data_IF_180589193566
#
_entry.id   IF_180589193566
#
_cell.length_a   1.000
_cell.length_b   1.000
_cell.length_c   1.000
_cell.angle_alpha   90.00
_cell.angle_beta   90.00
_cell.angle_gamma   90.00
#
_symmetry.space_group_name_H-M   'P 1'
#
loop_
_entity.id
_entity.type
_entity.pdbx_description
1 polymer ?
#
# COMPACT_ATOMS: atom_id res chain seq x y z
N UNK A 1 -9.78 31.96 4.34
CA UNK A 1 -9.65 30.60 3.58
C UNK A 1 -8.22 30.42 2.50
N UNK A 2 -7.55 30.22 3.48
CA UNK A 2 -6.22 29.97 2.66
C UNK A 2 -5.96 29.30 1.26
N UNK A 3 -5.29 30.54 0.28
CA UNK A 3 -5.15 29.69 -0.95
C UNK A 3 -4.05 28.60 -0.74
N UNK A 4 -3.65 27.50 -1.02
CA UNK A 4 -2.29 26.57 -0.87
C UNK A 4 -1.45 27.37 -2.63
N UNK A 5 0.05 27.72 -1.91
CA UNK A 5 0.33 28.72 -3.02
C UNK A 5 1.23 27.43 -3.42
N UNK A 6 1.70 27.39 -5.15
CA UNK A 6 2.30 26.41 -5.80
C UNK A 6 3.71 25.68 -5.09
N UNK A 7 3.92 26.87 -4.10
CA UNK A 7 5.54 26.98 -3.27
C UNK A 7 4.98 25.46 -2.20
N UNK A 8 4.00 25.74 -1.20
CA UNK A 8 3.13 25.01 -0.39
C UNK A 8 2.91 23.64 -0.87
N UNK A 9 2.61 23.09 -2.04
CA UNK A 9 2.14 22.46 -2.97
C UNK A 9 3.22 21.08 -2.90
N UNK A 10 4.26 21.97 -3.52
CA UNK A 10 5.84 21.55 -3.65
C UNK A 10 6.68 20.72 -2.49
N UNK A 11 6.50 21.68 -1.30
CA UNK A 11 7.46 21.23 -0.35
C UNK A 11 6.31 19.76 0.37
N UNK A 12 4.73 19.84 0.50
CA UNK A 12 4.11 18.98 1.35
C UNK A 12 4.30 17.51 -0.19
N UNK A 13 4.49 17.74 -1.63
CA UNK A 13 4.53 16.49 -2.13
C UNK A 13 5.82 15.83 -2.06
N UNK A 14 7.13 16.71 -1.54
CA UNK A 14 8.75 16.11 -1.09
C UNK A 14 8.31 15.64 0.00
N UNK A 15 7.29 16.14 0.85
CA UNK A 15 7.48 15.49 2.30
C UNK A 15 6.77 14.13 2.57
N UNK A 16 5.67 14.18 1.33
CA UNK A 16 5.00 13.31 1.09
C UNK A 16 6.14 12.34 0.94
N UNK A 17 6.50 12.39 -0.29
CA UNK A 17 7.65 11.08 -0.99
C UNK A 17 8.44 10.72 -0.01
N UNK A 18 9.05 11.85 1.04
CA UNK A 18 10.18 11.04 2.29
C UNK A 18 9.37 10.33 3.04
N UNK A 19 8.31 10.43 3.29
CA UNK A 19 7.66 9.54 4.63
C UNK A 19 7.24 8.30 3.79
N UNK A 20 6.41 8.62 2.39
CA UNK A 20 6.06 7.48 1.60
C UNK A 20 7.19 5.81 1.27
N UNK A 21 8.46 6.75 1.26
CA UNK A 21 9.37 5.86 0.67
C UNK A 21 9.44 4.16 1.04
N UNK A 22 9.05 4.04 2.64
CA UNK A 22 8.53 2.40 3.17
C UNK A 22 7.61 1.84 1.98
N UNK A 23 6.66 2.26 1.77
CA UNK A 23 5.68 1.85 0.91
C UNK A 23 6.22 0.89 -0.42
N UNK A 24 7.31 1.67 -1.26
CA UNK A 24 7.75 1.16 -2.46
C UNK A 24 8.60 -0.06 -1.59
N UNK A 25 9.71 0.18 -0.89
CA UNK A 25 10.21 -1.43 0.06
C UNK A 25 9.59 -2.31 0.35
N UNK A 26 8.21 -2.51 0.74
CA UNK A 26 7.60 -3.54 0.95
C UNK A 26 6.30 -3.71 -0.31
N UNK A 27 6.48 -2.85 -1.08
CA UNK A 27 6.13 -3.54 -2.31
C UNK A 27 6.71 -4.11 -3.28
N UNK A 28 8.20 -4.35 -3.47
CA UNK A 28 9.68 -4.35 -3.54
C UNK A 28 8.81 -6.43 -2.87
N UNK A 29 9.64 -6.07 -1.33
CA UNK A 29 9.58 -7.55 -0.75
C UNK A 29 8.32 -8.37 -1.02
N UNK A 30 7.15 -7.86 -1.03
CA UNK A 30 5.61 -8.98 -1.14
C UNK A 30 5.43 -9.43 -2.95
N UNK A 31 6.25 -8.56 -3.74
CA UNK A 31 6.11 -8.89 -4.96
C UNK A 31 7.10 -9.99 -5.83
N UNK A 32 7.64 -10.36 -4.64
CA UNK A 32 8.27 -11.60 -4.38
C UNK A 32 7.75 -12.85 -4.58
N UNK A 33 7.06 -12.71 -3.80
CA UNK A 33 5.64 -13.79 -2.93
C UNK A 33 4.51 -13.83 -3.73
N UNK A 34 4.14 -12.73 -4.11
CA UNK A 34 3.11 -12.17 -4.88
C UNK A 34 3.18 -11.73 -5.99
N UNK A 35 2.82 -12.37 -7.35
CA UNK A 35 2.44 -12.63 -8.63
C UNK A 35 1.17 -11.50 -9.06
N UNK A 36 1.16 -10.87 -9.78
CA UNK A 36 0.08 -9.98 -10.84
C UNK A 36 -1.51 -9.98 -9.81
N UNK A 37 -1.29 -9.51 -8.78
CA UNK A 37 -2.06 -9.58 -7.49
C UNK A 37 -1.46 -7.88 -6.92
N UNK A 38 -1.38 -7.48 -7.65
CA UNK A 38 -0.67 -5.51 -7.40
C UNK A 38 -2.05 -4.86 -6.94
N UNK A 39 -3.01 -5.02 -7.25
CA UNK A 39 -4.29 -4.23 -7.27
C UNK A 39 -4.78 -4.73 -5.38
N UNK A 40 -5.18 -6.34 -5.27
CA UNK A 40 -5.41 -6.22 -3.83
C UNK A 40 -4.14 -6.43 -2.99
N UNK A 41 -2.69 -6.30 -3.24
CA UNK A 41 -1.99 -5.97 -2.11
C UNK A 41 -2.08 -4.45 -2.05
N UNK A 42 -2.03 -3.29 -2.97
CA UNK A 42 -2.28 -2.27 -2.52
C UNK A 42 -3.56 -1.34 -1.69
N UNK A 43 -4.78 -2.37 -1.69
CA UNK A 43 -5.77 -2.22 -0.64
C UNK A 43 -5.79 -3.15 0.68
N UNK A 44 -4.88 -3.90 0.78
CA UNK A 44 -4.17 -4.59 1.91
C UNK A 44 -3.40 -3.39 2.92
N UNK A 45 -2.58 -3.17 1.94
CA UNK A 45 -1.46 -1.78 2.52
C UNK A 45 -2.83 -0.96 3.13
N UNK A 46 -3.46 -0.24 2.66
CA UNK A 46 -4.01 1.06 2.61
C UNK A 46 -5.33 0.84 3.72
N UNK A 47 -5.57 -0.81 3.62
CA UNK A 47 -6.46 -1.09 5.07
C UNK A 47 -5.61 -1.06 6.25
N UNK A 48 -4.45 -1.64 5.99
CA UNK A 48 -3.06 -1.27 7.24
C UNK A 48 -2.73 -0.53 8.13
N UNK A 49 -2.40 0.51 7.14
CA UNK A 49 -2.39 2.16 7.35
C UNK A 49 -3.12 3.01 7.51
N UNK A 50 -4.42 2.94 7.25
CA UNK A 50 -5.25 3.18 7.55
C UNK A 50 -6.32 3.28 8.87
N UNK A 51 -5.33 2.50 9.44
CA UNK A 51 -6.91 1.11 11.01
C UNK A 51 -7.78 1.06 10.21
N UNK A 52 -7.91 0.61 9.12
CA UNK A 52 -9.38 0.24 8.51
C UNK A 52 -9.54 -1.33 8.45
N UNK A 53 -10.77 -2.00 8.23
CA UNK A 53 -11.18 -3.20 8.17
C UNK A 53 -11.10 -3.70 6.66
N UNK A 54 -10.89 -4.75 5.98
CA UNK A 54 -10.56 -5.37 4.61
C UNK A 54 -11.37 -6.86 4.86
N UNK A 55 -12.96 -6.92 4.29
CA UNK A 55 -12.93 -8.08 3.57
C UNK A 55 -12.29 -9.11 2.60
N UNK A 56 -11.75 -10.06 2.61
CA UNK A 56 -11.12 -10.49 1.15
C UNK A 56 -11.92 -11.60 0.65
N UNK A 57 -12.85 -11.37 -0.31
CA UNK A 57 -13.93 -12.09 -1.21
C UNK A 57 -12.91 -12.91 -2.43
N UNK A 58 -13.43 -13.97 -3.00
CA UNK A 58 -12.83 -14.21 -4.21
C UNK A 58 -13.07 -16.25 -4.30
N UNK A 59 -12.82 -16.39 -5.87
CA UNK A 59 -12.72 -17.74 -5.55
C UNK A 59 -11.49 -18.16 -5.04
N UNK A 60 -11.57 -19.56 -4.78
CA UNK A 60 -10.35 -20.45 -4.37
C UNK A 60 -8.66 -20.22 -5.63
N UNK A 61 -7.87 -20.20 -4.78
CA UNK A 61 -6.68 -20.39 -5.06
C UNK A 61 -6.18 -18.79 -5.51
N UNK A 62 -6.94 -17.79 -5.56
CA UNK A 62 -6.30 -16.18 -6.08
C UNK A 62 -5.33 -15.99 -4.88
N UNK A 63 -4.30 -16.67 -4.53
CA UNK A 63 -3.58 -16.55 -3.60
C UNK A 63 -3.81 -15.30 -2.33
N UNK A 64 -5.01 -15.71 -2.02
CA UNK A 64 -5.82 -15.09 -0.78
C UNK A 64 -4.70 -15.09 0.59
N UNK A 65 -4.27 -16.08 0.75
CA UNK A 65 -4.35 -16.74 2.23
C UNK A 65 -2.53 -16.27 2.24
N UNK A 66 -2.13 -16.46 0.76
CA UNK A 66 -0.78 -16.37 0.62
C UNK A 66 -0.94 -14.66 0.52
N UNK A 67 -1.11 -13.44 0.23
CA UNK A 67 -1.37 -12.24 0.44
C UNK A 67 -1.30 -12.39 1.64
N UNK A 68 -2.17 -12.40 2.65
CA UNK A 68 -2.36 -12.14 3.70
C UNK A 68 -0.96 -12.90 4.86
N UNK A 69 -0.54 -13.69 4.68
CA UNK A 69 0.86 -14.04 4.73
C UNK A 69 2.01 -13.34 4.77
N UNK A 70 2.14 -13.04 3.49
CA UNK A 70 3.30 -12.72 3.15
C UNK A 70 2.97 -11.05 3.59
N UNK A 71 1.94 -10.56 3.52
CA UNK A 71 2.00 -8.67 4.03
C UNK A 71 2.15 -8.82 6.15
N UNK A 72 2.00 -10.10 6.50
CA UNK A 72 2.24 -10.24 7.73
C UNK A 72 3.54 -10.08 8.31
N UNK A 73 4.49 -10.34 7.21
CA UNK A 73 5.65 -11.01 7.58
C UNK A 73 6.79 -10.84 7.16
N UNK A 74 6.75 -9.62 5.61
CA UNK A 74 7.68 -8.43 5.19
C UNK A 74 7.65 -7.67 5.63
#
# INVERSE_FOLDING_TARGET
>A
MDMLTASDIKELNDKIHQESAFIDLLRLETSKAIVGQKYMMDRLLLGLLAQGHILLEGVPGLAKTLAIKTLATS
#
